data_IF_814650446081
#
_entry.id   IF_814650446081
#
_cell.length_a   1.000
_cell.length_b   1.000
_cell.length_c   1.000
_cell.angle_alpha   90.00
_cell.angle_beta   90.00
_cell.angle_gamma   90.00
#
_symmetry.space_group_name_H-M   'P 1'
#
loop_
_entity.id
_entity.type
_entity.pdbx_description
1 polymer ?
#
# COMPACT_ATOMS: atom_id res chain seq x y z
N UNK A 1 -14.29 26.62 -4.54
CA UNK A 1 -13.82 25.10 -4.93
C UNK A 1 -14.49 24.09 -5.43
N UNK A 2 -14.09 23.79 -6.56
CA UNK A 2 -14.49 22.71 -7.57
C UNK A 2 -14.56 21.77 -7.37
N UNK A 3 -15.45 20.47 -6.73
CA UNK A 3 -14.90 19.23 -6.77
C UNK A 3 -15.68 18.49 -7.29
N UNK A 4 -14.74 16.77 -7.35
CA UNK A 4 -15.71 15.96 -8.47
C UNK A 4 -15.80 14.23 -7.37
N UNK A 5 -16.83 13.76 -7.19
CA UNK A 5 -16.76 12.91 -6.24
C UNK A 5 -16.77 11.34 -7.20
N UNK A 6 -15.59 10.54 -7.17
CA UNK A 6 -16.00 9.82 -8.24
C UNK A 6 -15.75 8.51 -7.07
N UNK A 7 -16.86 7.45 -7.93
CA UNK A 7 -16.90 6.21 -6.88
C UNK A 7 -17.24 4.99 -7.85
N UNK A 8 -16.85 4.26 -7.45
CA UNK A 8 -17.29 2.67 -7.91
C UNK A 8 -18.12 2.25 -7.43
N UNK A 9 -19.52 1.92 -8.07
CA UNK A 9 -20.71 1.66 -7.62
C UNK A 9 -21.40 0.15 -7.13
N UNK A 10 -20.13 -0.47 -7.15
CA UNK A 10 -19.79 -2.29 -6.88
C UNK A 10 -18.90 -2.33 -5.60
N UNK A 11 -18.24 -0.91 -5.62
CA UNK A 11 -17.39 -1.48 -4.40
C UNK A 11 -18.43 -1.77 -2.99
N UNK A 12 -17.46 -2.22 -1.81
CA UNK A 12 -17.90 -2.26 -1.38
C UNK A 12 -19.56 -2.88 -0.76
N UNK A 13 -20.19 -3.87 -1.40
CA UNK A 13 -21.34 -4.13 -2.07
C UNK A 13 -21.87 -3.09 -1.82
N UNK A 14 -21.79 -1.99 -2.80
CA UNK A 14 -22.31 -0.85 -3.26
C UNK A 14 -23.03 0.02 -1.61
N UNK A 15 -22.51 -0.10 -0.79
CA UNK A 15 -22.45 1.15 0.43
C UNK A 15 -22.21 2.22 -0.06
N UNK A 16 -21.37 2.81 -0.60
CA UNK A 16 -21.13 4.27 -1.38
C UNK A 16 -22.51 4.85 -2.36
N UNK A 17 -22.39 3.95 -3.43
CA UNK A 17 -23.93 4.00 -3.97
C UNK A 17 -24.95 4.35 -2.94
N UNK A 18 -25.35 3.70 -2.23
CA UNK A 18 -26.54 4.23 -1.40
C UNK A 18 -26.57 4.96 -0.34
N UNK A 19 -25.24 5.77 -0.48
CA UNK A 19 -25.04 6.94 0.40
C UNK A 19 -24.72 8.07 -0.47
N UNK A 20 -24.83 7.99 -2.09
CA UNK A 20 -24.59 9.15 -2.75
C UNK A 20 -25.00 10.41 -2.97
N UNK A 21 -26.37 10.38 -2.70
CA UNK A 21 -27.55 11.45 -2.30
C UNK A 21 -27.22 12.31 -0.96
N UNK A 22 -26.74 11.39 -0.08
CA UNK A 22 -26.11 12.07 1.52
C UNK A 22 -25.04 12.66 1.30
N UNK A 23 -23.53 11.84 0.44
CA UNK A 23 -22.64 12.27 0.45
C UNK A 23 -22.20 13.36 -0.45
N UNK A 24 -23.28 13.73 -1.63
CA UNK A 24 -23.07 14.79 -2.09
C UNK A 24 -23.81 16.27 -1.59
N UNK A 25 -24.51 15.60 -0.76
CA UNK A 25 -25.55 16.84 -0.08
C UNK A 25 -23.98 17.32 1.21
N UNK A 26 -23.60 16.45 1.78
CA UNK A 26 -22.25 17.09 2.43
C UNK A 26 -21.17 17.84 2.07
N UNK A 27 -21.06 17.20 0.94
CA UNK A 27 -19.91 17.75 0.09
C UNK A 27 -20.15 19.09 -0.80
N UNK A 28 -21.43 19.37 -0.98
CA UNK A 28 -22.14 21.11 -1.32
C UNK A 28 -22.32 21.97 0.08
N UNK A 29 -22.05 21.24 1.05
CA UNK A 29 -21.59 22.61 2.48
C UNK A 29 -19.92 22.75 2.16
N UNK A 30 -19.10 22.10 1.60
CA UNK A 30 -17.91 22.83 1.65
C UNK A 30 -17.34 23.34 0.28
N UNK A 31 -17.74 22.60 -0.69
CA UNK A 31 -17.07 22.94 -2.22
C UNK A 31 -18.46 23.87 -3.10
N UNK A 32 -17.96 24.63 -4.08
CA UNK A 32 -19.13 25.55 -4.63
C UNK A 32 -20.33 24.72 -5.84
N UNK A 33 -19.49 23.86 -6.41
CA UNK A 33 -19.86 22.71 -7.34
C UNK A 33 -19.43 21.31 -7.16
N UNK A 34 -20.17 20.18 -7.18
CA UNK A 34 -19.97 18.84 -7.01
C UNK A 34 -20.27 18.31 -8.20
N UNK A 35 -19.45 17.84 -8.81
CA UNK A 35 -19.88 16.86 -10.06
C UNK A 35 -19.55 15.62 -9.86
N UNK A 36 -20.27 14.36 -10.38
CA UNK A 36 -20.61 12.66 -9.76
C UNK A 36 -20.03 11.99 -10.97
N UNK A 37 -19.26 11.57 -10.51
CA UNK A 37 -18.57 10.63 -11.84
C UNK A 37 -18.83 8.68 -11.09
N UNK A 38 -19.28 7.95 -11.75
CA UNK A 38 -19.49 6.81 -11.59
C UNK A 38 -18.67 5.60 -12.03
N UNK A 39 -17.59 5.14 -11.65
CA UNK A 39 -16.28 4.03 -12.89
C UNK A 39 -17.43 2.95 -13.06
N UNK A 40 -17.28 2.37 -14.42
CA UNK A 40 -17.59 2.10 -15.05
C UNK A 40 -17.00 0.24 -15.19
N UNK A 41 -15.78 0.56 -15.49
CA UNK A 41 -14.93 -0.61 -14.95
C UNK A 41 -13.52 -0.27 -14.61
N UNK A 42 -12.12 -1.52 -14.36
CA UNK A 42 -11.23 -1.12 -13.83
C UNK A 42 -10.21 -0.51 -15.17
N UNK A 43 -9.64 0.76 -14.39
CA UNK A 43 -9.15 1.87 -14.76
C UNK A 43 -9.73 2.80 -15.65
N UNK A 44 -10.78 2.91 -15.25
CA UNK A 44 -12.00 3.93 -15.87
C UNK A 44 -11.45 5.02 -14.96
N UNK A 45 -11.36 4.86 -13.20
CA UNK A 45 -10.58 5.46 -12.75
C UNK A 45 -9.84 6.39 -12.54
N UNK A 46 -8.21 5.73 -12.80
CA UNK A 46 -7.27 6.08 -13.46
C UNK A 46 -7.23 7.29 -14.74
N UNK A 47 -8.11 7.30 -15.92
CA UNK A 47 -8.61 7.16 -17.02
C UNK A 47 -9.40 8.82 -16.49
N UNK A 48 -10.52 8.89 -16.04
CA UNK A 48 -11.39 9.84 -15.15
C UNK A 48 -10.02 10.94 -14.34
N UNK A 49 -9.50 10.68 -13.68
CA UNK A 49 -8.41 11.18 -12.60
C UNK A 49 -7.74 12.22 -13.57
N UNK A 50 -6.84 11.37 -14.38
CA UNK A 50 -6.20 11.80 -15.59
C UNK A 50 -6.67 12.93 -16.42
N UNK A 51 -8.26 12.87 -16.59
CA UNK A 51 -8.80 13.60 -17.49
C UNK A 51 -8.89 15.04 -16.89
N UNK A 52 -9.31 14.91 -15.49
CA UNK A 52 -10.19 16.03 -14.22
C UNK A 52 -9.31 16.58 -13.84
N UNK A 53 -7.79 15.88 -13.22
CA UNK A 53 -7.14 16.55 -12.38
C UNK A 53 -6.36 18.21 -12.09
N UNK A 54 -6.83 18.62 -13.03
CA UNK A 54 -6.24 20.07 -13.45
C UNK A 54 -7.59 21.04 -13.65
N UNK A 55 -8.98 20.65 -13.32
CA UNK A 55 -10.02 21.05 -13.88
C UNK A 55 -10.98 21.30 -12.48
N UNK A 56 -10.38 20.52 -11.26
CA UNK A 56 -10.83 20.49 -10.27
C UNK A 56 -10.05 20.87 -8.89
N UNK A 57 -10.36 21.21 -8.41
CA UNK A 57 -9.45 21.77 -6.87
C UNK A 57 -9.76 20.47 -5.59
N UNK A 58 -10.62 20.17 -6.19
CA UNK A 58 -10.63 18.61 -5.07
C UNK A 58 -11.01 17.20 -5.76
N UNK A 59 -10.39 16.42 -5.60
CA UNK A 59 -11.14 14.82 -6.16
C UNK A 59 -11.32 14.58 -5.11
N UNK A 60 -12.52 13.50 -4.96
CA UNK A 60 -13.15 12.97 -3.07
C UNK A 60 -13.42 11.55 -4.19
N UNK A 61 -12.53 10.04 -3.62
CA UNK A 61 -12.81 8.94 -4.76
C UNK A 61 -13.60 8.11 -3.10
N UNK A 62 -14.16 6.69 -3.43
CA UNK A 62 -14.49 5.81 -3.18
C UNK A 62 -13.86 4.79 -3.77
N UNK A 63 -13.59 4.06 -3.05
CA UNK A 63 -12.45 2.49 -3.74
C UNK A 63 -12.06 1.80 -2.38
N UNK A 64 -11.58 0.66 -2.54
CA UNK A 64 -10.00 0.08 -2.14
C UNK A 64 -9.02 0.83 -2.33
N UNK A 65 -7.94 -0.14 -1.21
CA UNK A 65 -6.51 -0.31 -1.92
C UNK A 65 -5.93 0.35 -3.32
N UNK A 66 -6.56 -0.28 -4.55
CA UNK A 66 -6.53 -0.79 -5.80
C UNK A 66 -6.95 0.85 -6.70
N UNK A 67 -7.73 1.59 -5.88
CA UNK A 67 -8.72 2.46 -6.29
C UNK A 67 -7.87 3.60 -5.82
N UNK A 68 -6.89 3.63 -5.13
CA UNK A 68 -5.79 5.19 -4.25
C UNK A 68 -5.34 4.51 -5.18
N UNK A 69 -4.74 3.40 -5.72
CA UNK A 69 -3.13 3.46 -6.71
C UNK A 69 -3.88 3.39 -7.90
N UNK A 70 -4.96 3.27 -8.36
CA UNK A 70 -5.58 4.31 -9.55
C UNK A 70 -5.65 5.31 -9.64
N UNK A 71 -5.80 5.98 -8.60
CA UNK A 71 -5.87 8.04 -8.44
C UNK A 71 -4.48 8.25 -8.76
N UNK A 72 -3.55 7.26 -7.85
CA UNK A 72 -1.98 7.75 -7.78
C UNK A 72 -1.41 8.17 -9.54
N UNK A 73 -1.93 7.00 -10.32
CA UNK A 73 -1.85 6.61 -11.70
C UNK A 73 -1.88 7.75 -12.56
N UNK A 74 -3.49 8.02 -12.22
CA UNK A 74 -4.22 8.96 -13.21
C UNK A 74 -3.84 10.52 -12.71
N UNK A 75 -3.35 10.58 -11.69
CA UNK A 75 -2.56 12.11 -11.46
C UNK A 75 -0.96 12.07 -12.17
N UNK A 76 -0.45 11.20 -11.95
CA UNK A 76 1.31 10.77 -12.65
C UNK A 76 1.85 11.78 -11.45
N UNK A 77 2.70 12.29 -13.05
CA UNK A 77 4.10 13.41 -12.46
C UNK A 77 3.46 15.06 -12.45
N UNK A 78 2.26 14.91 -12.11
CA UNK A 78 2.20 16.31 -12.22
C UNK A 78 2.50 17.10 -10.89
N UNK A 79 3.28 18.42 -11.46
CA UNK A 79 3.80 19.17 -10.44
C UNK A 79 2.92 19.94 -9.65
N UNK A 80 1.53 20.20 -9.90
CA UNK A 80 0.27 20.84 -8.89
C UNK A 80 -0.87 19.55 -9.15
N UNK A 81 -1.49 19.07 -7.88
CA UNK A 81 -2.12 18.10 -7.58
C UNK A 81 -3.62 18.79 -7.01
N UNK A 82 -4.52 18.23 -7.42
CA UNK A 82 -5.83 19.06 -6.71
C UNK A 82 -6.10 17.96 -5.62
N UNK A 83 -6.55 18.25 -4.45
CA UNK A 83 -6.83 17.87 -2.75
C UNK A 83 -7.61 16.84 -3.20
N UNK A 84 -6.82 16.14 -2.13
CA UNK A 84 -7.71 14.31 -2.67
C UNK A 84 -8.58 14.13 -1.53
N UNK A 85 -9.26 13.57 -1.17
CA UNK A 85 -10.54 12.77 -0.11
C UNK A 85 -10.82 11.29 -0.38
N UNK A 86 -10.50 10.53 0.48
CA UNK A 86 -10.47 9.02 0.51
C UNK A 86 -11.95 9.05 1.15
N UNK A 87 -12.42 8.15 0.74
CA UNK A 87 -13.81 7.40 1.51
C UNK A 87 -13.66 5.72 1.06
N UNK A 88 -13.16 5.14 2.59
CA UNK A 88 -12.97 3.62 2.31
C UNK A 88 -13.68 2.85 1.20
N UNK A 89 -13.83 2.24 0.54
CA UNK A 89 -14.90 1.49 0.24
C UNK A 89 -14.28 -0.28 -0.16
N UNK A 90 -13.06 -0.64 -0.01
CA UNK A 90 -12.60 -1.86 -0.59
C UNK A 90 -12.83 -2.89 1.03
N UNK A 91 -12.14 -3.92 1.32
CA UNK A 91 -12.30 -5.04 2.38
C UNK A 91 -10.82 -4.69 3.09
N UNK A 92 -9.73 -4.59 2.73
CA UNK A 92 -8.75 -4.07 3.62
C UNK A 92 -8.77 -2.75 4.29
N UNK A 93 -8.24 -2.17 2.71
CA UNK A 93 -8.02 -0.53 2.99
C UNK A 93 -7.42 -0.29 4.25
N UNK A 94 -6.20 -0.64 3.34
CA UNK A 94 -4.66 -0.36 4.85
C UNK A 94 -4.17 0.61 4.60
N UNK A 95 -4.43 1.83 3.33
CA UNK A 95 -3.81 2.97 3.43
C UNK A 95 -4.86 3.91 4.22
N UNK A 96 -6.35 3.61 4.28
CA UNK A 96 -6.81 4.67 5.41
C UNK A 96 -6.90 4.18 6.79
N UNK A 97 -6.30 2.61 7.17
CA UNK A 97 -5.93 2.24 7.98
C UNK A 97 -4.43 2.94 8.54
N UNK A 98 -3.70 2.89 8.38
CA UNK A 98 -1.98 3.57 8.23
C UNK A 98 -2.49 5.32 8.17
N UNK A 99 -3.31 5.90 8.04
CA UNK A 99 -3.81 7.20 7.70
C UNK A 99 -5.07 7.73 8.81
N UNK A 100 -5.13 6.48 9.96
CA UNK A 100 -5.86 7.13 10.77
C UNK A 100 -7.66 7.06 10.16
N UNK A 101 -8.01 7.07 8.83
CA UNK A 101 -9.16 6.95 8.13
C UNK A 101 -9.94 6.04 8.66
N UNK A 102 -11.38 6.60 8.94
CA UNK A 102 -12.40 5.51 9.48
C UNK A 102 -12.83 4.74 7.70
N UNK A 103 -12.69 3.26 8.18
CA UNK A 103 -12.51 2.48 7.11
C UNK A 103 -14.27 1.89 7.25
N UNK A 104 -15.18 1.94 7.93
CA UNK A 104 -16.61 0.88 7.93
C UNK A 104 -17.45 1.63 8.01
N UNK A 105 -17.36 3.59 8.43
CA UNK A 105 -18.11 4.34 8.06
C UNK A 105 -17.83 5.29 7.56
N UNK A 106 -18.66 5.33 6.27
CA UNK A 106 -18.64 6.33 5.26
C UNK A 106 -18.89 7.55 5.63
N UNK A 107 -19.58 7.90 6.92
CA UNK A 107 -20.13 9.34 7.61
C UNK A 107 -18.96 9.85 8.26
N UNK A 108 -18.52 8.59 9.00
CA UNK A 108 -16.88 9.47 9.77
C UNK A 108 -16.17 9.76 8.60
N UNK A 109 -16.07 8.71 7.87
CA UNK A 109 -15.15 9.47 6.23
C UNK A 109 -15.23 10.53 5.76
N UNK A 110 -16.88 10.43 5.49
CA UNK A 110 -16.93 11.87 4.90
C UNK A 110 -16.44 13.40 5.67
N UNK A 111 -16.79 13.18 7.42
CA UNK A 111 -16.67 13.99 8.19
C UNK A 111 -15.17 14.09 8.08
N UNK A 112 -13.74 13.43 7.83
CA UNK A 112 -12.33 13.46 7.63
C UNK A 112 -12.40 14.29 6.56
N UNK A 113 -12.95 14.25 5.37
CA UNK A 113 -12.97 14.94 4.00
C UNK A 113 -13.59 16.61 4.40
N UNK A 114 -14.52 16.73 5.35
CA UNK A 114 -15.69 18.22 5.53
C UNK A 114 -14.62 19.07 6.36
N UNK A 115 -13.96 18.47 7.17
CA UNK A 115 -13.29 18.72 8.89
C UNK A 115 -12.03 18.64 9.04
N UNK A 116 -11.37 17.64 8.11
CA UNK A 116 -9.93 17.21 8.16
C UNK A 116 -9.01 18.09 7.70
N UNK A 117 -7.19 17.99 8.17
CA UNK A 117 -6.36 18.66 8.02
C UNK A 117 -6.26 18.26 6.43
N UNK A 118 -5.41 18.96 5.65
CA UNK A 118 -4.66 18.64 4.56
C UNK A 118 -3.11 18.60 4.84
N UNK A 119 -2.73 16.70 4.33
CA UNK A 119 -1.11 16.43 4.58
C UNK A 119 -0.94 16.11 3.20
N UNK A 120 0.51 16.54 2.83
CA UNK A 120 1.63 16.38 2.13
C UNK A 120 2.08 15.12 2.08
N UNK A 121 1.41 14.29 1.61
CA UNK A 121 2.40 12.36 1.95
C UNK A 121 3.38 12.20 0.83
N UNK A 122 4.37 11.33 1.33
CA UNK A 122 5.01 10.55 -0.12
C UNK A 122 4.33 9.32 -0.39
N UNK A 123 4.63 8.97 -1.68
CA UNK A 123 4.01 7.63 -2.65
C UNK A 123 5.64 7.56 -2.97
N UNK A 124 5.24 5.95 -3.32
CA UNK A 124 6.66 5.39 -4.12
C UNK A 124 6.46 5.19 -5.54
N UNK A 125 7.30 5.45 -6.34
CA UNK A 125 7.21 5.08 -8.15
C UNK A 125 8.22 4.16 -7.98
N UNK A 126 7.14 3.42 -9.10
CA UNK A 126 8.40 1.83 -9.73
C UNK A 126 8.56 2.10 -10.77
N UNK A 127 9.30 1.58 -11.77
CA UNK A 127 9.60 2.07 -12.90
C UNK A 127 9.31 3.03 -13.47
N UNK A 128 9.17 4.40 -12.98
CA UNK A 128 8.87 5.85 -13.70
C UNK A 128 7.29 5.66 -13.71
N UNK A 129 6.68 4.30 -13.57
CA UNK A 129 4.97 4.25 -14.39
C UNK A 129 4.04 3.97 -13.19
N UNK A 130 4.30 3.00 -12.34
CA UNK A 130 3.67 2.34 -11.49
C UNK A 130 3.62 3.19 -9.88
N UNK A 131 2.60 3.11 -8.98
CA UNK A 131 2.76 3.80 -8.00
C UNK A 131 2.04 2.82 -6.95
N UNK A 132 2.79 2.81 -5.75
CA UNK A 132 2.53 2.43 -4.35
C UNK A 132 2.37 3.47 -3.10
N UNK A 133 1.45 3.23 -1.84
CA UNK A 133 1.02 4.21 -1.03
C UNK A 133 1.82 3.68 0.22
N UNK A 134 2.13 2.24 0.31
CA UNK A 134 2.46 1.96 1.64
C UNK A 134 3.33 0.84 2.21
N UNK A 135 3.61 0.11 1.01
CA UNK A 135 4.11 -0.99 0.99
C UNK A 135 4.18 -1.73 -0.99
N UNK A 136 5.45 -2.22 -1.01
CA UNK A 136 5.64 -3.14 -2.10
C UNK A 136 6.08 -4.33 -1.50
N UNK A 137 6.11 -5.71 -2.10
CA UNK A 137 6.60 -6.73 -1.53
C UNK A 137 6.46 -7.91 -2.66
N UNK A 138 7.32 -9.15 -2.23
CA UNK A 138 8.09 -9.98 -3.56
C UNK A 138 8.19 -11.33 -2.44
N UNK A 139 7.87 -12.44 -2.73
CA UNK A 139 8.29 -14.06 -2.28
C UNK A 139 6.76 -14.37 -1.95
N UNK A 140 7.36 -14.71 -0.65
CA UNK A 140 6.20 -15.89 0.58
C UNK A 140 5.32 -14.78 0.73
N UNK A 141 3.89 -15.76 0.73
CA UNK A 141 2.46 -15.38 0.66
C UNK A 141 1.82 -14.10 -0.22
N UNK A 142 3.08 -13.96 -1.03
CA UNK A 142 2.19 -12.93 -1.75
C UNK A 142 0.91 -12.97 -2.83
N UNK A 143 1.23 -14.25 -3.51
CA UNK A 143 0.53 -14.84 -4.20
C UNK A 143 -1.41 -15.24 -3.65
N UNK A 144 -1.01 -14.79 -2.25
CA UNK A 144 -2.48 -15.07 -1.45
C UNK A 144 -2.94 -14.08 -1.16
N UNK A 145 -2.13 -12.65 -0.86
CA UNK A 145 -2.37 -11.38 -1.15
C UNK A 145 -3.68 -10.97 -2.69
N UNK A 146 -3.22 -11.83 -3.59
CA UNK A 146 -4.57 -11.77 -4.74
C UNK A 146 -5.68 -12.01 -4.92
N UNK A 147 -5.95 -13.23 -4.16
CA UNK A 147 -6.93 -14.41 -4.39
C UNK A 147 -8.02 -13.48 -3.26
N UNK A 148 -7.99 -14.10 -1.87
CA UNK A 148 -8.65 -13.30 -0.85
C UNK A 148 -8.23 -12.88 0.12
N UNK A 149 -8.83 -11.66 1.04
CA UNK A 149 -8.70 -11.39 2.15
C UNK A 149 -8.23 -12.33 3.33
N UNK A 150 -9.13 -13.32 2.88
CA UNK A 150 -9.48 -14.15 3.79
C UNK A 150 -8.39 -15.35 3.92
N UNK A 151 -8.12 -15.57 2.65
CA UNK A 151 -6.56 -16.65 2.19
C UNK A 151 -4.91 -15.68 3.39
N UNK A 152 -5.35 -14.12 2.82
CA UNK A 152 -4.43 -13.56 3.77
C UNK A 152 -4.24 -12.97 5.23
N UNK A 153 -5.75 -13.67 5.76
CA UNK A 153 -5.77 -13.93 7.02
C UNK A 153 -5.12 -15.11 7.41
N UNK A 154 -5.45 -16.16 6.49
CA UNK A 154 -4.82 -17.71 6.45
C UNK A 154 -3.14 -17.98 6.54
N UNK A 155 -2.49 -16.74 5.55
CA UNK A 155 -1.36 -16.91 5.93
C UNK A 155 -0.54 -16.13 6.92
N UNK A 156 -1.54 -14.82 7.24
CA UNK A 156 -1.37 -14.45 8.66
C UNK A 156 -1.29 -15.69 9.90
N UNK A 157 -2.41 -16.51 9.78
CA UNK A 157 -2.68 -16.99 10.66
C UNK A 157 -1.32 -18.33 10.67
N UNK A 158 -1.44 -19.43 9.28
CA UNK A 158 -0.04 -19.76 9.19
C UNK A 158 1.34 -19.89 9.52
N UNK A 159 1.38 -18.50 10.00
CA UNK A 159 2.53 -17.64 10.73
C UNK A 159 2.51 -17.67 12.27
N UNK A 160 0.98 -17.29 12.43
CA UNK A 160 1.14 -18.11 14.14
C UNK A 160 0.74 -19.36 14.36
N UNK A 161 0.82 -20.48 13.43
CA UNK A 161 1.01 -21.67 13.45
C UNK A 161 2.35 -22.53 12.46
N UNK A 162 3.22 -21.72 12.82
CA UNK A 162 4.70 -22.09 12.35
C UNK A 162 5.39 -23.05 12.86
N UNK A 163 4.94 -23.74 13.55
CA UNK A 163 5.44 -25.21 14.03
C UNK A 163 4.52 -26.06 13.55
N UNK A 164 3.53 -25.91 13.31
CA UNK A 164 2.92 -26.99 12.19
C UNK A 164 3.03 -27.07 10.81
N UNK A 165 3.32 -25.59 10.00
CA UNK A 165 3.60 -25.21 8.61
C UNK A 165 4.91 -26.22 8.09
N UNK A 166 5.97 -26.29 9.42
CA UNK A 166 7.06 -26.77 9.48
C UNK A 166 7.31 -28.31 9.00
N UNK A 167 6.06 -28.70 9.35
CA UNK A 167 5.76 -30.16 9.24
C UNK A 167 4.83 -30.89 7.72
N UNK A 168 4.16 -29.81 7.34
CA UNK A 168 3.90 -29.30 5.86
C UNK A 168 4.51 -28.58 4.76
N UNK A 169 5.41 -29.26 4.09
CA UNK A 169 5.89 -28.75 3.10
C UNK A 169 5.86 -27.28 2.64
N UNK A 170 5.51 -26.55 3.30
CA UNK A 170 5.06 -25.13 2.51
C UNK A 170 6.12 -24.82 1.42
N UNK A 171 5.88 -24.82 0.31
CA UNK A 171 6.55 -24.40 -0.79
C UNK A 171 7.28 -23.05 -0.52
N UNK A 172 8.11 -22.52 0.33
CA UNK A 172 8.75 -21.57 -0.15
C UNK A 172 9.90 -20.90 -1.32
N UNK A 173 9.01 -20.28 -2.36
CA UNK A 173 9.95 -19.93 -3.69
C UNK A 173 11.49 -18.85 -2.54
N UNK A 174 12.73 -19.45 -3.40
CA UNK A 174 13.73 -18.95 -2.60
C UNK A 174 14.49 -17.92 -4.34
N UNK A 175 14.68 -16.91 -4.20
CA UNK A 175 14.85 -16.33 -4.93
C UNK A 175 15.67 -15.28 -5.34
N UNK A 176 17.01 -15.25 -5.82
CA UNK A 176 18.22 -14.15 -5.80
C UNK A 176 17.94 -13.05 -5.47
N UNK A 177 18.43 -11.93 -4.35
CA UNK A 177 18.42 -10.68 -4.38
C UNK A 177 19.38 -9.90 -4.46
N UNK A 178 19.68 -9.21 -4.90
CA UNK A 178 20.92 -7.79 -5.34
C UNK A 178 19.94 -6.22 -5.03
N UNK A 179 20.05 -5.89 -3.88
CA UNK A 179 19.66 -4.74 -3.48
C UNK A 179 20.51 -3.35 -3.05
N UNK A 180 20.21 -2.64 -3.89
CA UNK A 180 20.87 -1.36 -3.19
C UNK A 180 20.29 0.05 -2.64
N UNK A 181 20.39 0.85 -1.77
CA UNK A 181 20.04 1.77 -1.70
C UNK A 181 20.95 2.96 -2.31
N UNK A 182 21.97 2.48 -2.99
CA UNK A 182 23.17 3.81 -3.66
C UNK A 182 24.37 3.77 -2.59
N UNK A 183 23.97 3.52 -1.68
CA UNK A 183 25.26 3.48 -0.24
C UNK A 183 25.74 1.94 0.24
N UNK A 184 24.54 0.91 0.36
CA UNK A 184 24.56 -0.39 0.83
C UNK A 184 23.86 -1.48 0.09
N UNK A 185 24.71 -2.16 -0.40
CA UNK A 185 24.61 -3.15 -1.26
C UNK A 185 23.94 -4.15 -0.82
N UNK A 186 23.53 -5.01 -0.71
CA UNK A 186 22.69 -7.07 -0.31
C UNK A 186 22.84 -7.75 -1.20
N UNK A 187 23.21 -8.73 -1.31
CA UNK A 187 23.58 -9.63 -2.03
C UNK A 187 23.16 -10.82 -1.26
N UNK A 188 21.68 -11.93 -1.77
CA UNK A 188 21.60 -12.53 -0.96
C UNK A 188 20.73 -13.82 -1.33
N UNK A 189 20.16 -14.41 -0.84
CA UNK A 189 19.06 -15.23 -1.33
C UNK A 189 17.82 -15.07 -0.07
N UNK A 190 16.64 -15.13 -0.78
CA UNK A 190 15.45 -14.45 -0.34
C UNK A 190 14.07 -15.59 -0.35
N UNK A 191 13.42 -15.29 0.58
CA UNK A 191 12.32 -15.91 0.86
C UNK A 191 11.07 -14.96 0.99
N UNK A 192 11.34 -14.25 1.42
CA UNK A 192 10.30 -12.64 1.39
C UNK A 192 11.59 -11.10 0.79
N UNK A 193 11.26 -10.35 0.37
CA UNK A 193 11.00 -8.77 0.21
C UNK A 193 9.90 -7.86 0.67
N UNK A 194 10.18 -6.81 1.40
CA UNK A 194 9.40 -5.69 1.73
C UNK A 194 9.97 -4.48 1.65
N UNK A 195 9.40 -3.73 1.00
CA UNK A 195 9.68 -2.57 1.15
C UNK A 195 8.35 -1.65 1.82
N UNK A 196 8.42 -0.58 2.41
CA UNK A 196 7.70 -0.32 3.54
C UNK A 196 7.66 1.51 3.37
N UNK A 197 6.77 2.23 3.08
CA UNK A 197 6.48 3.64 3.45
C UNK A 197 5.15 4.03 4.50
N UNK A 198 5.29 3.04 5.44
CA UNK A 198 4.00 3.54 6.15
C UNK A 198 4.65 2.53 7.79
N UNK A 199 3.75 2.66 8.92
CA UNK A 199 4.14 2.34 9.99
C UNK A 199 2.98 0.50 9.82
N UNK A 200 1.90 0.74 9.29
CA UNK A 200 1.52 -0.60 9.06
C UNK A 200 1.84 -1.13 7.87
N UNK A 201 1.73 -2.73 7.73
CA UNK A 201 1.66 -3.30 6.27
C UNK A 201 0.08 -4.48 6.91
N UNK A 202 -0.76 -4.85 6.19
CA UNK A 202 -1.89 -5.48 6.51
C UNK A 202 -2.39 -5.55 7.43
N UNK A 203 -2.58 -4.41 8.23
CA UNK A 203 -3.53 -4.23 9.03
C UNK A 203 -2.68 -3.69 10.64
N UNK A 204 -1.13 -4.57 10.31
CA UNK A 204 -0.01 -4.45 11.59
C UNK A 204 0.67 -3.93 11.91
N UNK A 205 1.45 -3.31 12.71
CA UNK A 205 1.99 -2.22 12.92
C UNK A 205 3.54 -2.80 13.17
N UNK A 206 4.31 -2.65 11.93
CA UNK A 206 5.61 -2.93 11.58
C UNK A 206 6.60 -2.36 12.12
N UNK A 207 6.62 -1.14 10.99
CA UNK A 207 7.68 0.04 11.75
C UNK A 207 7.07 0.87 12.45
N UNK A 208 7.29 1.21 13.85
CA UNK A 208 7.05 2.37 14.47
C UNK A 208 7.49 3.27 14.11
N UNK A 209 8.86 3.67 13.59
CA UNK A 209 9.19 4.51 13.38
C UNK A 209 9.21 5.57 12.26
N UNK A 210 8.37 4.39 10.89
CA UNK A 210 8.49 4.98 9.36
C UNK A 210 7.51 6.29 9.25
N UNK A 211 7.66 6.94 8.51
CA UNK A 211 6.50 8.07 8.41
C UNK A 211 6.26 8.36 6.51
N UNK A 212 5.21 8.77 6.88
CA UNK A 212 4.99 8.91 5.13
C UNK A 212 4.75 9.98 4.78
N UNK A 213 6.10 10.91 5.21
CA UNK A 213 6.17 12.51 4.94
C UNK A 213 8.13 12.58 5.39
N UNK A 214 8.63 11.57 5.42
CA UNK A 214 10.41 12.09 5.57
C UNK A 214 10.76 11.85 4.29
N UNK A 215 10.47 11.20 3.71
CA UNK A 215 11.24 10.96 1.82
C UNK A 215 11.86 9.69 2.26
N UNK A 216 11.38 8.64 3.13
CA UNK A 216 12.29 7.41 3.56
C UNK A 216 11.64 6.23 2.97
N UNK A 217 11.78 5.84 2.39
CA UNK A 217 11.33 4.17 2.36
C UNK A 217 12.44 3.18 3.05
N UNK A 218 11.79 1.75 4.03
CA UNK A 218 12.76 1.05 4.47
C UNK A 218 12.43 -0.14 3.83
N UNK A 219 13.56 -0.90 2.99
CA UNK A 219 13.64 -2.29 2.89
C UNK A 219 14.19 -3.29 3.57
N UNK A 220 12.99 -4.44 3.98
CA UNK A 220 13.62 -5.68 4.53
C UNK A 220 13.83 -6.87 3.61
N UNK A 221 14.81 -7.45 3.79
CA UNK A 221 15.22 -8.84 3.00
C UNK A 221 14.92 -10.19 4.07
N UNK A 222 14.74 -11.01 4.25
CA UNK A 222 14.90 -11.83 4.49
C UNK A 222 15.02 -13.41 4.00
N UNK A 223 16.49 -13.63 4.61
CA UNK A 223 17.53 -13.97 4.46
C UNK A 223 17.39 -15.58 4.00
N UNK A 224 17.59 -16.42 3.33
CA UNK A 224 17.60 -17.84 3.09
C UNK A 224 18.69 -18.58 2.23
N UNK A 225 19.58 -19.96 2.73
CA UNK A 225 20.21 -20.32 1.44
C UNK A 225 19.23 -21.01 0.62
N UNK A 226 20.08 -21.34 -0.68
CA UNK A 226 19.67 -21.88 -1.38
C UNK A 226 18.79 -23.11 -1.75
N UNK A 227 20.00 -23.75 -0.62
CA UNK A 227 19.33 -25.01 -0.48
C UNK A 227 19.46 -25.33 1.17
N UNK A 228 18.14 -25.15 1.95
CA UNK A 228 17.76 -24.79 3.04
C UNK A 228 17.68 -25.98 3.83
N UNK A 229 18.48 -26.59 4.57
CA UNK A 229 18.07 -27.38 5.73
C UNK A 229 16.92 -27.40 6.27
N UNK A 230 16.02 -28.14 7.65
CA UNK A 230 15.27 -27.78 8.22
C UNK A 230 15.25 -26.78 9.34
N UNK A 231 16.39 -26.83 9.64
CA UNK A 231 16.58 -25.18 10.78
C UNK A 231 16.96 -24.35 9.56
N UNK A 232 16.95 -24.09 8.89
CA UNK A 232 17.52 -22.54 8.02
C UNK A 232 16.27 -22.09 7.88
N UNK A 233 14.89 -23.48 6.92
CA UNK A 233 13.84 -23.01 6.90
C UNK A 233 12.62 -22.73 8.10
N UNK A 234 12.89 -23.16 9.21
CA UNK A 234 12.46 -22.74 10.54
C UNK A 234 13.19 -21.29 11.20
N UNK A 235 14.62 -21.01 10.72
CA UNK A 235 14.75 -19.69 11.21
C UNK A 235 14.17 -18.78 10.21
N UNK A 236 14.30 -18.80 8.95
CA UNK A 236 12.88 -18.12 7.74
C UNK A 236 12.05 -17.88 8.22
N UNK A 237 11.45 -18.79 8.40
CA UNK A 237 9.66 -18.29 9.49
C UNK A 237 9.93 -17.75 10.50
N UNK A 238 10.98 -17.90 11.54
CA UNK A 238 10.60 -17.44 12.69
C UNK A 238 11.20 -15.72 11.94
N UNK A 239 11.78 -15.65 11.50
CA UNK A 239 12.07 -13.89 10.96
C UNK A 239 11.06 -13.47 10.17
N UNK A 240 10.30 -14.26 9.46
CA UNK A 240 9.27 -13.50 8.57
C UNK A 240 7.73 -13.65 9.75
N UNK A 241 8.15 -14.51 10.66
CA UNK A 241 7.02 -14.14 11.95
C UNK A 241 7.44 -12.84 12.68
N UNK A 242 8.35 -12.65 13.00
CA UNK A 242 9.15 -11.79 14.26
C UNK A 242 8.84 -10.48 13.09
N UNK A 243 9.23 -10.11 11.82
CA UNK A 243 8.80 -8.78 11.00
C UNK A 243 7.29 -8.35 11.43
N UNK A 244 6.43 -9.38 11.02
CA UNK A 244 4.64 -9.24 11.12
C UNK A 244 4.31 -8.97 12.77
N UNK A 245 5.30 -9.62 13.64
CA UNK A 245 4.20 -9.94 15.35
C UNK A 245 5.67 -8.58 15.86
N UNK A 246 6.94 -8.58 15.17
CA UNK A 246 7.65 -7.58 16.50
C UNK A 246 7.85 -6.86 15.69
N UNK A 247 8.26 -6.62 14.55
CA UNK A 247 8.52 -5.14 13.88
C UNK A 247 9.52 -5.38 12.74
N UNK A 248 10.14 -4.49 12.42
CA UNK A 248 10.65 -3.93 11.21
C UNK A 248 11.92 -4.08 12.09
N UNK A 249 13.29 -3.64 13.02
CA UNK A 249 14.31 -4.08 13.73
C UNK A 249 14.45 -5.42 14.29
N UNK A 250 13.44 -6.28 14.60
CA UNK A 250 13.56 -7.58 15.13
C UNK A 250 14.82 -8.38 14.37
N UNK A 251 15.93 -9.26 15.21
CA UNK A 251 16.76 -10.20 14.21
C UNK A 251 17.13 -9.77 13.21
N UNK A 252 18.17 -9.74 13.59
CA UNK A 252 19.22 -8.31 12.57
C UNK A 252 19.71 -10.07 11.83
N UNK A 253 20.32 -11.08 12.41
CA UNK A 253 20.66 -11.61 11.92
C UNK A 253 20.25 -12.72 10.51
N UNK A 254 18.67 -12.52 10.53
CA UNK A 254 17.90 -13.56 9.62
C UNK A 254 17.31 -12.27 8.41
N UNK A 255 17.68 -10.63 8.58
CA UNK A 255 16.76 -9.97 7.85
C UNK A 255 18.14 -8.69 7.71
N UNK A 256 18.57 -8.79 6.29
CA UNK A 256 19.02 -7.44 5.57
C UNK A 256 18.01 -6.63 5.52
N UNK A 257 18.81 -5.20 5.66
CA UNK A 257 17.76 -3.70 5.81
C UNK A 257 18.62 -2.85 4.89
N UNK A 258 17.90 -2.13 4.57
CA UNK A 258 18.51 -0.86 3.63
C UNK A 258 17.21 0.39 3.66
N UNK A 259 17.68 1.67 3.60
CA UNK A 259 16.64 2.62 3.95
C UNK A 259 17.15 3.94 2.54
N UNK A 260 16.34 4.34 2.05
CA UNK A 260 16.87 5.84 1.55
C UNK A 260 15.55 6.06 0.47
N UNK A 261 15.75 6.94 -0.13
CA UNK A 261 14.95 8.02 -1.11
C UNK A 261 14.94 7.07 -2.53
N UNK A 262 15.72 6.19 -2.58
CA UNK A 262 15.90 5.33 -4.35
C UNK A 262 16.12 3.96 -3.46
N UNK A 263 15.78 2.95 -4.46
CA UNK A 263 16.20 1.36 -4.02
C UNK A 263 15.82 0.88 -5.78
N UNK A 264 17.23 -0.05 -5.63
CA UNK A 264 17.07 -0.70 -7.06
C UNK A 264 17.40 -2.00 -6.77
N UNK A 265 15.84 -3.04 -6.94
CA UNK A 265 16.62 -4.54 -6.58
C UNK A 265 15.89 -5.40 -7.38
N UNK A 266 17.49 -6.05 -8.00
CA UNK A 266 17.23 -7.15 -9.02
C UNK A 266 17.14 -8.03 -8.30
N UNK A 267 15.98 -9.27 -8.94
CA UNK A 267 15.52 -10.61 -8.74
C UNK A 267 15.17 -11.49 -10.12
N UNK A 268 14.95 -12.33 -9.91
CA UNK A 268 14.60 -13.06 -11.05
C UNK A 268 13.39 -12.65 -11.98
N UNK A 269 12.88 -12.50 -13.23
CA UNK A 269 12.28 -12.06 -13.70
C UNK A 269 11.14 -12.78 -13.74
N UNK A 270 10.55 -14.04 -13.02
CA UNK A 270 9.42 -14.18 -12.73
C UNK A 270 9.01 -14.43 -11.60
N UNK A 271 9.77 -13.41 -11.11
CA UNK A 271 9.41 -12.84 -9.31
C UNK A 271 8.39 -11.66 -9.45
N UNK A 272 7.12 -12.04 -9.24
CA UNK A 272 6.32 -11.01 -9.03
C UNK A 272 5.89 -10.13 -8.11
N UNK A 273 5.63 -9.12 -8.15
CA UNK A 273 5.54 -7.66 -6.83
C UNK A 273 4.41 -7.70 -6.72
N UNK A 274 4.11 -7.10 -5.62
CA UNK A 274 2.81 -6.75 -5.06
C UNK A 274 2.53 -5.25 -4.52
N UNK A 275 1.87 -4.48 -4.93
CA UNK A 275 2.01 -3.06 -4.84
C UNK A 275 0.85 -2.61 -3.97
N UNK A 276 0.92 -2.86 -2.50
CA UNK A 276 -0.82 -2.34 -1.93
C UNK A 276 -1.48 -3.32 -1.71
N UNK A 277 -1.12 -4.58 -1.77
CA UNK A 277 -2.33 -5.62 -2.13
C UNK A 277 -2.39 -6.15 -3.38
N UNK A 278 -2.41 -5.01 -4.54
CA UNK A 278 -2.39 -6.54 -6.15
C UNK A 278 -1.02 -6.25 -6.67
N UNK A 279 -1.60 -7.03 -7.52
CA UNK A 279 -0.51 -7.36 -8.77
C UNK A 279 0.28 -6.54 -9.25
N UNK A 280 1.68 -6.32 -8.76
CA UNK A 280 2.29 -5.60 -9.73
C UNK A 280 3.60 -6.41 -10.97
N UNK A 281 4.19 -5.87 -11.28
CA UNK A 281 4.96 -6.02 -12.42
C UNK A 281 5.72 -7.68 -11.92
N UNK A 282 6.67 -7.80 -12.59
CA UNK A 282 7.95 -8.99 -12.47
C UNK A 282 9.16 -8.87 -12.69
N UNK A 283 10.41 -9.68 -12.00
CA UNK A 283 11.62 -8.79 -12.73
C UNK A 283 11.75 -8.12 -11.41
N UNK A 284 13.21 -7.25 -12.04
CA UNK A 284 14.03 -6.60 -11.31
C UNK A 284 13.39 -4.95 -11.34
N UNK A 285 13.04 -4.12 -10.17
CA UNK A 285 12.62 -2.85 -9.43
C UNK A 285 13.22 -1.98 -9.36
N UNK A 286 12.99 -0.36 -10.16
CA UNK A 286 13.85 0.76 -9.68
C UNK A 286 12.43 1.24 -8.52
N UNK A 287 12.83 1.65 -7.25
CA UNK A 287 11.98 2.31 -6.62
C UNK A 287 12.24 3.66 -5.75
N UNK A 288 11.40 4.75 -6.18
CA UNK A 288 11.91 6.46 -5.52
C UNK A 288 10.56 6.64 -4.89
N UNK A 289 11.23 7.39 -3.89
CA UNK A 289 10.08 7.95 -3.30
C UNK A 289 9.69 9.29 -3.77
N UNK A 290 8.83 9.73 -3.75
CA UNK A 290 8.29 10.95 -4.07
C UNK A 290 7.89 11.62 -2.88
N UNK A 291 8.42 12.71 -2.47
CA UNK A 291 8.53 13.31 -1.50
C UNK A 291 7.12 14.23 -1.36
N UNK A 292 6.29 14.00 -0.17
CA UNK A 292 5.18 14.58 -0.28
C UNK A 292 4.04 15.20 -0.94
N UNK A 293 3.95 14.23 -2.58
CA UNK A 293 3.84 14.31 -3.45
C UNK A 293 2.14 14.50 -3.57
N UNK A 294 1.53 13.67 -2.62
CA UNK A 294 -0.10 13.37 -2.59
C UNK A 294 -0.67 14.17 -1.10
N UNK A 295 -0.94 15.36 -2.06
CA UNK A 295 -2.09 15.88 -0.89
C UNK A 295 -3.39 15.34 -0.82
N UNK A 296 -3.97 14.97 0.95
CA UNK A 296 -4.78 14.29 0.91
C UNK A 296 -5.30 15.42 2.56
N UNK A 297 -6.83 14.85 2.43
CA UNK A 297 -7.65 15.19 3.54
C UNK A 297 -7.24 14.46 4.81
N UNK A 298 -7.12 14.31 5.41
CA UNK A 298 -6.64 13.35 6.80
C UNK A 298 -7.41 13.85 8.51
N UNK A 299 -7.71 12.41 9.40
CA UNK A 299 -8.19 13.40 10.47
C UNK A 299 -7.53 14.43 11.21
N UNK A 300 -7.93 15.45 12.09
CA UNK A 300 -6.84 16.68 12.31
C UNK A 300 -6.13 15.46 13.85
N UNK A 301 -6.48 14.95 14.32
CA UNK A 301 -5.54 14.43 15.27
C UNK A 301 -4.78 13.04 14.97
N UNK A 302 -4.21 13.03 13.83
CA UNK A 302 -3.78 11.77 13.11
C UNK A 302 -2.09 11.66 13.98
N UNK A 303 -2.11 10.50 14.93
CA UNK A 303 -1.02 10.35 15.42
C UNK A 303 -0.05 9.06 14.38
N UNK A 304 -0.73 8.54 13.30
CA UNK A 304 -0.03 7.35 12.67
C UNK A 304 0.83 8.30 11.34
N UNK A 305 1.22 9.76 11.26
CA UNK A 305 1.62 10.41 10.18
C UNK A 305 2.75 10.91 11.14
#
# INVERSE_FOLDING_TARGET
MKCIFIYNPNSGKGKTAKKLTYIVKKLKKRYASVDVYATKAKGDLTRKVTEVAEQYDCIVFSGGDGSFNEVLRGLGDRETLPLLGYIPGGTANDIAHSLGIPRKNVRKALNVILKGRRELLDCMRINGTQYAMYSISAGAFTSATYTTPQEAKRALGLLAYGLEGIRKNIPFRIFSVDATDGITRVQTESVFTLIMNSKCVAGLKMNKDASMRDGIMECAVIKQKAKPNLYNKARALLALGSLFVLGYRFREQDIERLQGNKLRIEVPDDVVWNYDGEKGASGSIEVEILSRKVPLLVPKNNKNI
#
